data_IF_270406335222
#
_entry.id   IF_270406335222
#
_cell.length_a   1.000
_cell.length_b   1.000
_cell.length_c   1.000
_cell.angle_alpha   90.00
_cell.angle_beta   90.00
_cell.angle_gamma   90.00
#
_symmetry.space_group_name_H-M   'P 1'
#
loop_
_entity.id
_entity.type
_entity.pdbx_description
1 polymer ?
#
# COMPACT_ATOMS: atom_id res chain seq x y z
N UNK A 1 -19.86 -10.09 -3.16
CA UNK A 1 -18.40 -10.38 -3.64
C UNK A 1 -17.38 -9.77 -4.70
N UNK A 2 -16.35 -9.48 -4.11
CA UNK A 2 -15.35 -8.47 -5.13
C UNK A 2 -15.31 -9.66 -6.37
N UNK A 3 -15.79 -9.16 -7.11
CA UNK A 3 -14.98 -9.67 -8.81
C UNK A 3 -13.12 -9.74 -8.86
N UNK A 4 -12.95 -10.54 -9.07
CA UNK A 4 -11.34 -10.45 -9.31
C UNK A 4 -10.86 -9.87 -10.67
N UNK A 5 -10.34 -8.85 -11.17
CA UNK A 5 -9.91 -8.20 -12.02
C UNK A 5 -8.69 -8.18 -12.11
N UNK A 6 -8.48 -9.01 -13.50
CA UNK A 6 -6.54 -9.15 -13.47
C UNK A 6 -5.92 -7.97 -13.82
N UNK A 7 -6.09 -6.86 -13.74
CA UNK A 7 -5.57 -5.37 -13.82
C UNK A 7 -5.04 -5.25 -13.08
N UNK A 8 -3.38 -4.98 -13.80
CA UNK A 8 -2.56 -4.12 -12.63
C UNK A 8 -3.06 -2.63 -11.65
N UNK A 9 -2.39 -3.21 -10.35
CA UNK A 9 -2.80 -2.22 -9.13
C UNK A 9 -1.80 -0.88 -9.79
N UNK A 10 -0.76 -0.63 -10.54
CA UNK A 10 -0.09 -0.02 -10.73
C UNK A 10 0.54 -0.50 -12.31
N UNK A 11 -0.02 0.25 -12.87
CA UNK A 11 -0.01 0.32 -14.31
C UNK A 11 1.46 0.75 -15.00
N UNK A 12 1.59 1.64 -14.78
CA UNK A 12 3.32 2.35 -14.87
C UNK A 12 4.24 1.96 -13.80
N UNK A 13 4.21 0.78 -13.42
CA UNK A 13 5.38 0.82 -12.58
C UNK A 13 6.76 0.84 -12.76
N UNK A 14 7.27 1.04 -11.72
CA UNK A 14 8.87 1.25 -11.58
C UNK A 14 9.45 0.15 -11.27
N UNK A 15 11.13 0.13 -12.08
CA UNK A 15 11.93 -0.82 -11.28
C UNK A 15 12.28 -0.75 -10.17
N UNK A 16 13.15 -1.55 -9.30
CA UNK A 16 13.77 -1.20 -7.98
C UNK A 16 12.59 -0.71 -7.20
N UNK A 17 11.03 -0.76 -7.02
CA UNK A 17 10.41 -0.04 -6.60
C UNK A 17 9.42 -1.29 -5.62
N UNK A 18 9.03 -0.91 -4.42
CA UNK A 18 8.24 -2.31 -3.65
C UNK A 18 7.29 -1.11 -3.38
N UNK A 19 5.52 -2.11 -3.97
CA UNK A 19 4.43 -1.55 -4.20
C UNK A 19 3.82 -2.03 -3.09
N UNK A 20 3.57 -1.43 -2.12
CA UNK A 20 3.04 -1.67 -0.99
C UNK A 20 1.20 -1.64 -0.91
N UNK A 21 0.47 -2.46 -0.95
CA UNK A 21 -1.14 -2.89 -0.94
C UNK A 21 -1.58 -2.75 0.57
N UNK A 22 -1.53 -1.50 0.93
CA UNK A 22 -1.91 -1.59 2.57
C UNK A 22 -3.26 -0.62 2.59
N UNK A 23 -3.79 -0.16 3.61
CA UNK A 23 -4.71 0.58 4.17
C UNK A 23 -4.12 1.78 4.02
N UNK A 24 -5.49 2.68 3.55
CA UNK A 24 -5.03 4.00 3.71
C UNK A 24 -4.41 4.76 4.87
N UNK A 25 -3.55 5.50 4.64
CA UNK A 25 -2.56 6.15 5.77
C UNK A 25 -3.51 6.94 6.65
N UNK A 26 -3.59 7.11 7.92
CA UNK A 26 -4.26 8.07 8.04
C UNK A 26 -3.07 9.10 9.04
N UNK A 27 -3.41 10.76 9.44
CA UNK A 27 -3.10 11.59 9.81
C UNK A 27 -1.96 11.10 10.84
N UNK A 28 -2.75 10.23 11.95
CA UNK A 28 -2.16 9.93 13.40
C UNK A 28 -1.23 8.55 13.00
N UNK A 29 -1.51 7.70 12.62
CA UNK A 29 -1.10 6.59 12.54
C UNK A 29 -0.61 5.79 10.83
N UNK A 30 0.70 5.24 10.83
CA UNK A 30 0.99 4.91 9.36
C UNK A 30 0.74 3.79 8.79
N UNK A 31 -0.15 3.08 10.00
CA UNK A 31 -1.16 1.69 8.90
C UNK A 31 -2.00 1.41 10.17
N UNK A 32 -3.09 1.00 9.96
CA UNK A 32 -3.94 0.06 10.91
C UNK A 32 -3.68 -0.94 11.27
N UNK A 33 -2.98 -1.61 10.39
CA UNK A 33 -2.57 -3.24 10.07
C UNK A 33 -1.26 -3.30 10.63
N UNK A 34 -0.73 -4.08 11.94
CA UNK A 34 0.41 -4.98 12.28
C UNK A 34 1.23 -5.13 11.65
N UNK A 35 1.02 -6.12 10.73
CA UNK A 35 1.69 -6.55 9.75
C UNK A 35 2.41 -5.77 8.73
N UNK A 36 1.62 -4.85 8.02
CA UNK A 36 1.61 -3.42 7.78
C UNK A 36 2.89 -2.57 8.14
N UNK A 37 2.59 -2.74 9.27
CA UNK A 37 3.70 -1.67 10.06
C UNK A 37 4.97 -2.46 10.31
N UNK A 38 4.94 -3.62 10.34
CA UNK A 38 5.97 -4.04 10.44
C UNK A 38 7.14 -4.35 9.00
N UNK A 39 6.24 -4.20 7.99
CA UNK A 39 6.50 -4.59 6.44
C UNK A 39 7.21 -3.20 6.53
N UNK A 40 6.61 -2.36 6.53
CA UNK A 40 7.28 -1.11 6.27
C UNK A 40 8.24 -0.60 6.91
N UNK A 41 8.33 -0.80 8.26
CA UNK A 41 9.45 -0.34 9.06
C UNK A 41 10.74 -1.75 9.06
N UNK A 42 10.63 -2.62 8.36
CA UNK A 42 11.35 -3.21 8.23
C UNK A 42 12.17 -2.93 6.34
N UNK A 43 11.08 -1.92 5.44
CA UNK A 43 11.62 -1.45 4.40
C UNK A 43 12.62 -0.32 4.27
N UNK A 44 12.04 0.50 5.29
CA UNK A 44 12.64 1.76 6.05
C UNK A 44 14.07 1.90 6.50
N UNK A 45 14.12 0.35 7.44
CA UNK A 45 15.57 0.14 8.00
C UNK A 45 16.43 -0.71 6.96
N UNK A 46 15.29 -0.61 5.44
CA UNK A 46 16.75 -1.48 4.63
C UNK A 46 17.09 -0.16 3.88
N UNK A 47 16.57 0.99 4.19
CA UNK A 47 16.55 1.75 2.69
C UNK A 47 15.93 1.06 1.56
N UNK A 48 15.23 0.65 1.55
CA UNK A 48 14.44 0.33 0.17
C UNK A 48 13.30 0.98 0.11
N UNK A 49 13.41 1.19 -1.24
CA UNK A 49 12.13 2.48 -2.27
C UNK A 49 11.19 1.44 -2.28
N UNK A 50 9.89 2.09 -1.47
CA UNK A 50 8.79 1.23 -1.40
C UNK A 50 7.84 2.75 -1.45
N UNK A 51 6.29 2.20 -2.51
CA UNK A 51 5.56 3.12 -2.31
C UNK A 51 4.14 2.44 -2.13
N UNK A 52 3.71 2.97 -0.58
CA UNK A 52 1.69 2.89 -0.37
C UNK A 52 1.25 2.76 -0.98
N UNK A 53 0.60 2.03 -2.18
CA UNK A 53 -1.03 2.59 -3.21
C UNK A 53 -1.73 2.26 -2.36
N UNK A 54 -2.59 3.37 -2.25
CA UNK A 54 -3.93 3.48 -1.59
C UNK A 54 -4.58 2.33 -2.57
N UNK A 55 -5.53 1.35 -1.65
CA UNK A 55 -6.22 1.15 -2.21
C UNK A 55 -7.09 1.57 -1.73
N UNK A 56 -8.22 2.47 -2.47
CA UNK A 56 -8.90 3.15 -2.87
C UNK A 56 -10.52 2.32 -2.42
N UNK A 57 -10.65 1.28 -1.37
CA UNK A 57 -11.50 1.19 -1.03
C UNK A 57 -12.40 2.26 -0.28
N UNK A 58 -12.08 3.15 0.03
CA UNK A 58 -13.09 3.84 1.20
C UNK A 58 -12.90 5.62 0.54
N UNK A 59 -13.02 5.44 -0.61
CA UNK A 59 -13.56 7.07 -1.31
C UNK A 59 -15.21 6.72 -2.29
N UNK A 60 -15.86 6.00 -1.68
CA UNK A 60 -17.16 5.82 -2.03
C UNK A 60 -17.70 6.12 -1.32
N UNK A 61 -17.84 6.64 -0.26
CA UNK A 61 -18.27 6.98 0.82
C UNK A 61 -18.49 8.34 1.10
N UNK A 62 -19.28 9.43 0.88
CA UNK A 62 -19.40 10.49 0.99
C UNK A 62 -19.31 11.42 -0.66
#
# INVERSE_FOLDING_TARGET
>A
MLKATHNLLVPNWKENVVYLVIFPRTHSIPSSSPSSLKLETWLRMNNIKYQANKFNFLINCD
#
